data_IF_889436352938
#
_entry.id   IF_889436352938
#
_cell.length_a   1.000
_cell.length_b   1.000
_cell.length_c   1.000
_cell.angle_alpha   90.00
_cell.angle_beta   90.00
_cell.angle_gamma   90.00
#
_symmetry.space_group_name_H-M   'P 1'
#
loop_
_entity.id
_entity.type
_entity.pdbx_description
1 polymer ?
#
# COMPACT_ATOMS: atom_id res chain seq x y z
N UNK A 1 28.35 2.61 -1.63
CA UNK A 1 27.22 1.94 -1.07
C UNK A 1 26.56 1.35 0.24
N UNK A 2 26.22 2.49 0.40
CA UNK A 2 25.34 2.26 2.01
C UNK A 2 24.49 1.01 2.32
N UNK A 3 24.74 0.60 3.33
CA UNK A 3 24.13 -0.55 3.38
C UNK A 3 22.67 -0.63 3.60
N UNK A 4 21.99 -1.35 2.86
CA UNK A 4 20.01 -1.18 2.78
C UNK A 4 20.08 -2.06 4.17
N UNK A 5 19.63 -1.34 5.34
CA UNK A 5 19.22 -1.98 6.27
C UNK A 5 18.04 -2.74 6.04
N UNK A 6 18.76 -3.81 6.95
CA UNK A 6 17.60 -5.28 7.32
C UNK A 6 16.41 -5.38 8.11
N UNK A 7 16.18 -3.90 8.81
CA UNK A 7 14.94 -3.98 9.29
C UNK A 7 13.81 -2.74 8.86
N UNK A 8 12.54 -3.27 8.79
CA UNK A 8 11.66 -2.56 8.44
C UNK A 8 11.78 -1.01 9.75
N UNK A 9 12.17 0.85 9.28
CA UNK A 9 11.47 1.48 10.10
C UNK A 9 10.35 1.07 10.62
N UNK A 10 10.34 0.72 12.10
CA UNK A 10 8.71 0.99 13.11
C UNK A 10 8.36 2.23 12.98
N UNK A 11 7.22 3.21 12.93
CA UNK A 11 6.78 4.58 13.75
C UNK A 11 7.06 4.29 15.07
N UNK A 12 7.96 5.00 15.67
CA UNK A 12 7.77 5.67 17.30
C UNK A 12 6.51 6.44 17.59
N UNK A 13 5.39 6.37 17.20
CA UNK A 13 4.21 7.54 17.54
C UNK A 13 3.40 6.02 16.81
N UNK A 14 2.47 5.23 17.94
CA UNK A 14 1.94 4.31 16.92
C UNK A 14 0.61 5.53 17.20
N UNK A 15 -0.66 4.89 16.05
CA UNK A 15 -1.59 5.52 15.84
C UNK A 15 -2.58 5.35 16.97
N UNK A 16 -3.55 6.78 17.23
CA UNK A 16 -4.57 6.43 18.25
C UNK A 16 -5.67 6.08 17.54
N UNK A 17 -6.11 6.66 16.68
CA UNK A 17 -7.44 6.46 15.46
C UNK A 17 -6.39 6.92 14.18
N UNK A 18 -7.19 6.13 13.14
CA UNK A 18 -6.41 5.91 11.74
C UNK A 18 -6.49 7.35 11.18
N UNK A 19 -4.89 7.74 11.22
CA UNK A 19 -4.43 8.80 10.67
C UNK A 19 -3.97 10.07 11.67
N UNK A 20 -4.48 9.86 13.48
CA UNK A 20 -3.81 10.79 14.36
C UNK A 20 -3.19 9.61 15.21
N UNK A 21 -2.04 10.12 15.39
CA UNK A 21 -0.68 9.80 16.17
C UNK A 21 -1.24 9.66 17.67
N UNK A 22 -0.53 8.70 18.37
CA UNK A 22 -0.81 8.97 19.64
C UNK A 22 -0.41 9.77 20.36
N UNK A 23 0.96 10.36 20.32
CA UNK A 23 1.89 11.15 20.67
C UNK A 23 1.80 12.63 19.86
N UNK A 24 1.67 14.28 20.23
CA UNK A 24 2.17 15.34 19.59
C UNK A 24 3.60 15.56 19.26
N UNK A 25 3.37 16.35 18.57
CA UNK A 25 4.87 16.46 17.82
C UNK A 25 6.21 16.96 19.05
N UNK A 26 5.69 17.74 20.11
CA UNK A 26 6.74 17.83 21.14
C UNK A 26 7.08 17.06 21.59
N UNK A 27 6.23 15.72 21.88
CA UNK A 27 6.20 14.86 22.72
C UNK A 27 7.35 13.83 21.74
N UNK A 28 7.40 13.30 20.40
CA UNK A 28 7.64 13.13 19.37
C UNK A 28 8.98 13.58 19.11
N UNK A 29 9.20 15.28 19.38
CA UNK A 29 10.59 15.43 19.35
C UNK A 29 11.85 14.79 20.33
N UNK A 30 11.31 14.86 21.65
CA UNK A 30 12.15 14.34 22.56
C UNK A 30 12.16 12.92 22.37
N UNK A 31 11.24 11.98 21.92
CA UNK A 31 11.24 10.47 21.74
C UNK A 31 12.24 10.06 20.45
N UNK A 32 12.21 10.86 19.89
CA UNK A 32 13.50 10.52 18.96
C UNK A 32 14.45 11.37 18.95
N UNK A 33 14.94 11.68 19.78
CA UNK A 33 16.11 12.44 19.91
C UNK A 33 16.56 13.66 19.14
N UNK A 34 15.49 14.20 18.49
CA UNK A 34 16.07 15.22 17.56
C UNK A 34 16.75 16.64 18.68
N UNK A 35 16.75 16.95 19.23
CA UNK A 35 16.56 17.74 19.78
C UNK A 35 18.01 17.56 20.53
N UNK A 36 19.00 16.38 20.48
CA UNK A 36 20.25 16.11 21.08
C UNK A 36 20.51 16.04 19.47
N UNK A 37 19.90 15.52 18.49
CA UNK A 37 20.79 16.02 16.94
C UNK A 37 20.97 17.22 16.42
N UNK A 38 19.91 18.10 16.80
CA UNK A 38 20.20 19.36 17.07
C UNK A 38 21.22 20.22 17.33
N UNK A 39 21.00 19.79 18.77
CA UNK A 39 22.41 20.11 19.51
C UNK A 39 23.72 19.78 18.37
N UNK A 40 23.91 18.76 18.61
CA UNK A 40 25.34 18.14 17.79
C UNK A 40 25.39 18.64 16.58
N UNK A 41 24.43 19.28 15.94
CA UNK A 41 24.75 20.32 14.95
C UNK A 41 24.39 21.79 14.58
N UNK A 42 24.90 21.91 15.65
CA UNK A 42 24.39 23.80 15.93
C UNK A 42 23.36 24.30 15.72
N UNK A 43 21.89 23.26 16.12
CA UNK A 43 21.33 24.20 15.78
C UNK A 43 20.50 23.70 14.44
N UNK A 44 20.91 23.11 13.50
CA UNK A 44 20.17 22.82 12.55
C UNK A 44 20.14 21.47 12.46
N UNK A 45 18.90 20.91 11.53
CA UNK A 45 18.50 19.53 11.39
C UNK A 45 19.47 18.93 9.74
N UNK A 46 20.23 17.61 10.45
CA UNK A 46 20.81 17.51 9.07
C UNK A 46 20.00 17.17 7.48
N UNK A 47 20.25 18.01 6.89
CA UNK A 47 19.99 18.02 5.22
C UNK A 47 20.65 17.05 4.56
N UNK A 48 19.52 15.77 4.08
CA UNK A 48 20.40 14.91 2.83
C UNK A 48 19.84 15.94 1.43
N UNK A 49 20.58 16.71 1.12
CA UNK A 49 20.28 17.42 -0.40
C UNK A 49 19.90 16.56 -1.01
N UNK A 50 19.29 15.72 -2.55
CA UNK A 50 19.33 14.81 -3.31
C UNK A 50 20.50 15.19 -4.29
N UNK A 51 22.03 14.19 -4.18
CA UNK A 51 23.02 14.41 -5.01
C UNK A 51 23.06 14.91 -6.30
N UNK A 52 23.55 15.84 -6.82
CA UNK A 52 23.08 16.41 -8.01
C UNK A 52 23.50 15.76 -9.22
N UNK A 53 22.44 15.12 -9.80
CA UNK A 53 21.97 13.76 -10.92
C UNK A 53 23.13 14.25 -11.99
N UNK A 54 24.30 13.72 -12.39
CA UNK A 54 24.52 13.86 -13.35
C UNK A 54 24.23 14.21 -14.81
N UNK A 55 24.75 15.25 -15.42
CA UNK A 55 23.82 15.60 -16.65
C UNK A 55 23.66 14.70 -17.68
N UNK A 56 22.37 14.35 -18.03
CA UNK A 56 22.13 12.87 -19.23
C UNK A 56 22.53 13.68 -20.37
N UNK A 57 23.07 12.88 -20.56
CA UNK A 57 23.23 13.47 -22.27
C UNK A 57 21.91 13.73 -23.04
N UNK A 58 22.17 14.71 -23.95
CA UNK A 58 20.56 15.22 -24.62
C UNK A 58 20.07 13.75 -25.47
N UNK A 59 19.08 13.83 -24.95
CA UNK A 59 17.82 12.79 -25.69
C UNK A 59 17.56 14.05 -27.31
N UNK A 60 18.15 12.73 -28.39
CA UNK A 60 17.79 13.37 -29.36
C UNK A 60 15.98 13.70 -29.61
N UNK A 61 15.98 14.89 -30.26
CA UNK A 61 14.30 14.74 -30.57
C UNK A 61 13.73 14.09 -31.50
N UNK A 62 12.40 13.29 -30.90
CA UNK A 62 11.99 12.46 -32.05
C UNK A 62 11.72 13.29 -33.37
N UNK A 63 12.18 12.97 -33.97
CA UNK A 63 11.81 12.54 -35.71
C UNK A 63 10.07 13.75 -36.05
N UNK A 64 9.37 12.86 -35.33
CA UNK A 64 7.90 12.85 -35.40
C UNK A 64 7.32 13.95 -34.60
N UNK A 65 6.23 14.69 -35.06
CA UNK A 65 5.29 15.62 -34.33
C UNK A 65 4.18 15.46 -34.68
N UNK A 66 3.39 15.37 -33.95
CA UNK A 66 2.11 14.68 -33.53
C UNK A 66 1.23 16.16 -34.16
N UNK A 67 0.47 16.20 -35.25
CA UNK A 67 -0.54 17.43 -35.58
C UNK A 67 -1.18 17.51 -34.00
N UNK A 68 -1.86 16.54 -33.27
CA UNK A 68 -2.60 17.29 -32.54
C UNK A 68 -2.14 17.07 -30.95
N UNK A 69 -2.13 18.02 -30.13
CA UNK A 69 -1.80 17.66 -28.60
C UNK A 69 -2.87 16.90 -27.77
N UNK A 70 -2.28 15.54 -27.80
CA UNK A 70 -3.15 14.34 -26.70
C UNK A 70 -2.46 14.35 -25.69
N UNK A 71 -3.56 14.78 -24.88
CA UNK A 71 -3.30 15.88 -22.99
C UNK A 71 -3.08 14.16 -22.69
N UNK A 72 -2.04 14.76 -21.71
CA UNK A 72 -1.45 13.63 -20.83
C UNK A 72 -2.47 13.07 -19.59
N UNK A 73 -3.51 11.60 -19.78
CA UNK A 73 -3.99 11.11 -18.99
C UNK A 73 -3.56 11.51 -16.91
N UNK A 74 -4.59 12.26 -15.90
CA UNK A 74 -4.29 12.27 -14.97
C UNK A 74 -3.38 11.46 -13.79
N UNK A 75 -2.73 11.90 -13.48
CA UNK A 75 -2.35 10.54 -12.48
C UNK A 75 -3.14 9.94 -11.59
N UNK A 76 -4.01 8.99 -11.90
CA UNK A 76 -4.22 7.96 -10.98
C UNK A 76 -3.67 7.07 -9.64
N UNK A 77 -4.00 7.83 -8.43
CA UNK A 77 -3.46 7.06 -7.94
C UNK A 77 -3.98 6.14 -7.09
N UNK A 78 -5.35 5.15 -7.39
CA UNK A 78 -6.40 4.14 -6.96
C UNK A 78 -5.13 2.99 -7.61
N UNK A 79 -4.74 2.23 -6.15
CA UNK A 79 -3.98 0.82 -5.94
C UNK A 79 -5.33 0.24 -6.15
N UNK A 80 -5.70 -0.97 -6.51
CA UNK A 80 -6.49 -2.44 -6.24
C UNK A 80 -5.91 -2.46 -4.38
N UNK A 81 -6.93 -2.98 -3.75
CA UNK A 81 -6.71 -3.28 -2.43
C UNK A 81 -7.89 -4.37 -2.71
N UNK A 82 -7.22 -5.34 -2.14
CA UNK A 82 -8.28 -6.67 -1.47
C UNK A 82 -9.34 -6.25 -0.60
N UNK A 83 -10.48 -6.78 -1.27
CA UNK A 83 -12.02 -7.03 -0.41
C UNK A 83 -11.54 -6.74 1.30
N UNK A 84 -11.85 -5.99 2.20
CA UNK A 84 -12.11 -6.47 3.59
C UNK A 84 -13.14 -7.73 4.01
N UNK A 85 -13.14 -8.68 4.55
CA UNK A 85 -13.89 -9.39 5.17
C UNK A 85 -14.56 -9.30 6.14
N UNK A 86 -15.98 -9.42 5.99
CA UNK A 86 -16.59 -9.27 7.47
C UNK A 86 -16.46 -10.52 8.59
N UNK A 87 -16.31 -10.05 9.51
CA UNK A 87 -16.45 -10.95 10.97
C UNK A 87 -17.06 -12.72 10.88
N UNK A 88 -18.19 -12.67 10.09
CA UNK A 88 -19.06 -14.36 9.94
C UNK A 88 -18.27 -14.74 9.13
N UNK A 89 -17.87 -14.09 8.18
CA UNK A 89 -16.91 -15.16 6.80
C UNK A 89 -15.45 -15.74 7.67
N UNK A 90 -15.38 -16.62 8.29
CA UNK A 90 -14.14 -17.67 8.86
C UNK A 90 -13.99 -18.88 7.88
N UNK A 91 -12.92 -19.01 7.48
CA UNK A 91 -12.43 -20.23 7.05
C UNK A 91 -13.53 -21.79 7.93
N UNK A 92 -14.23 -22.53 6.95
CA UNK A 92 -15.21 -23.52 7.10
C UNK A 92 -16.60 -22.75 7.23
N UNK A 93 -17.03 -21.76 7.32
CA UNK A 93 -18.63 -21.02 7.08
C UNK A 93 -19.23 -21.20 5.80
N UNK A 94 -20.15 -21.75 6.02
CA UNK A 94 -21.31 -22.09 5.10
C UNK A 94 -21.93 -20.87 4.56
N UNK A 95 -21.53 -20.69 3.59
CA UNK A 95 -21.70 -18.99 2.61
C UNK A 95 -23.06 -19.87 1.83
N UNK A 96 -24.20 -18.81 1.57
CA UNK A 96 -25.65 -18.89 0.42
C UNK A 96 -25.41 -17.96 -1.41
N UNK A 97 -24.74 -19.06 -1.56
CA UNK A 97 -24.59 -17.58 -3.10
C UNK A 97 -25.83 -17.38 -3.76
N UNK A 98 -26.10 -16.08 -4.01
CA UNK A 98 -27.03 -15.54 -4.36
C UNK A 98 -26.90 -15.21 -5.91
N UNK A 99 -26.19 -15.47 -6.57
CA UNK A 99 -25.98 -14.92 -8.15
C UNK A 99 -24.68 -16.09 -8.73
N UNK A 100 -25.05 -16.48 -9.91
CA UNK A 100 -24.33 -17.30 -10.94
C UNK A 100 -24.87 -18.34 -11.14
N UNK A 101 -24.41 -19.47 -11.44
CA UNK A 101 -24.54 -20.89 -12.19
C UNK A 101 -25.04 -21.51 -10.59
N UNK A 102 -24.47 -21.28 -9.70
CA UNK A 102 -24.72 -21.96 -7.71
C UNK A 102 -25.50 -21.23 -7.35
N UNK A 103 -26.62 -20.54 -7.19
CA UNK A 103 -27.56 -19.68 -6.84
C UNK A 103 -28.54 -20.60 -5.75
N UNK A 104 -28.65 -20.70 -4.67
CA UNK A 104 -29.29 -20.92 -3.71
C UNK A 104 -28.57 -22.00 -3.07
N UNK A 105 -26.97 -22.57 -3.84
CA UNK A 105 -26.44 -23.68 -3.23
C UNK A 105 -25.39 -23.44 -2.25
N UNK A 106 -25.54 -23.90 -0.71
CA UNK A 106 -24.84 -23.93 0.25
C UNK A 106 -23.22 -24.30 0.25
N UNK A 107 -22.29 -23.76 -0.15
CA UNK A 107 -21.24 -24.29 -0.01
C UNK A 107 -19.70 -23.77 1.09
N UNK A 108 -18.72 -24.21 1.01
CA UNK A 108 -17.51 -24.06 1.92
C UNK A 108 -16.64 -23.19 2.01
N UNK A 109 -16.64 -21.65 2.82
CA UNK A 109 -15.42 -20.98 2.34
C UNK A 109 -14.09 -21.52 2.85
N UNK A 110 -13.37 -21.17 2.26
CA UNK A 110 -11.56 -21.89 2.57
C UNK A 110 -10.90 -20.59 3.38
N UNK A 111 -10.48 -19.21 2.22
CA UNK A 111 -9.57 -18.90 2.40
C UNK A 111 -9.89 -17.33 1.28
N UNK A 112 -9.38 -16.40 1.40
CA UNK A 112 -9.42 -15.32 0.52
C UNK A 112 -8.03 -14.87 -0.40
N UNK A 113 -8.43 -15.18 -1.70
CA UNK A 113 -7.48 -15.11 -2.72
C UNK A 113 -6.39 -13.86 -2.76
N UNK A 114 -5.21 -13.01 -3.00
CA UNK A 114 -4.90 -12.18 -3.16
C UNK A 114 -5.57 -10.95 -4.33
N UNK A 115 -6.00 -11.59 -4.83
CA UNK A 115 -6.90 -10.45 -5.86
C UNK A 115 -8.52 -10.42 -4.62
N UNK A 116 -8.63 -10.48 -3.46
CA UNK A 116 -9.64 -10.22 -3.11
C UNK A 116 -11.35 -11.21 -2.91
N UNK A 117 -10.96 -12.13 -3.92
CA UNK A 117 -12.24 -13.14 -4.38
C UNK A 117 -11.90 -14.18 -2.64
N UNK A 118 -13.15 -14.94 -2.95
CA UNK A 118 -13.36 -16.11 -2.33
C UNK A 118 -12.98 -17.61 -2.67
N UNK A 119 -12.24 -18.36 -2.01
CA UNK A 119 -11.86 -19.66 -2.67
C UNK A 119 -13.25 -20.39 -1.33
N UNK A 120 -14.24 -20.74 -2.33
CA UNK A 120 -15.23 -21.72 -2.03
C UNK A 120 -15.24 -22.79 -2.58
N UNK A 121 -15.79 -24.53 -1.78
CA UNK A 121 -15.51 -25.59 -2.37
C UNK A 121 -17.10 -25.91 -1.87
N UNK A 122 -17.86 -26.09 -2.81
CA UNK A 122 -19.20 -27.34 -2.92
C UNK A 122 -19.16 -29.04 -2.41
N UNK A 123 -19.27 -29.32 -2.04
CA UNK A 123 -20.04 -30.96 -1.86
C UNK A 123 -19.11 -31.94 -2.79
N UNK A 124 -19.79 -31.28 -4.31
CA UNK A 124 -19.09 -31.84 -5.33
C UNK A 124 -18.05 -31.22 -6.26
N UNK A 125 -16.88 -31.49 -6.11
CA UNK A 125 -15.88 -31.09 -6.94
C UNK A 125 -15.41 -29.39 -7.22
N UNK A 126 -14.24 -28.79 -7.11
CA UNK A 126 -13.99 -27.78 -7.04
C UNK A 126 -14.55 -26.50 -7.92
N UNK A 127 -14.76 -25.83 -7.64
CA UNK A 127 -15.25 -24.39 -8.20
C UNK A 127 -14.64 -23.28 -7.43
N UNK A 128 -14.02 -22.82 -8.56
CA UNK A 128 -12.99 -21.13 -8.20
C UNK A 128 -14.26 -20.49 -8.41
N UNK A 129 -15.07 -19.55 -8.08
CA UNK A 129 -16.37 -18.71 -8.05
C UNK A 129 -15.30 -16.98 -8.11
N UNK A 130 -15.53 -16.44 -8.88
CA UNK A 130 -15.35 -15.16 -9.54
C UNK A 130 -15.37 -14.44 -8.56
#
# INVERSE_FOLDING_TARGET
MAAKRKTPVKTRNPDLIRGVGKYSRSKMYHKRGLWAIKAKHGGVFPRHDPKPKAPVAPEKAPKFYPAEDVKKPLLNKRKPKPTKLRASITPGTVLILLAGRFMGKRVVFLKQLTSGLLLVTGELLYFVIC
#
